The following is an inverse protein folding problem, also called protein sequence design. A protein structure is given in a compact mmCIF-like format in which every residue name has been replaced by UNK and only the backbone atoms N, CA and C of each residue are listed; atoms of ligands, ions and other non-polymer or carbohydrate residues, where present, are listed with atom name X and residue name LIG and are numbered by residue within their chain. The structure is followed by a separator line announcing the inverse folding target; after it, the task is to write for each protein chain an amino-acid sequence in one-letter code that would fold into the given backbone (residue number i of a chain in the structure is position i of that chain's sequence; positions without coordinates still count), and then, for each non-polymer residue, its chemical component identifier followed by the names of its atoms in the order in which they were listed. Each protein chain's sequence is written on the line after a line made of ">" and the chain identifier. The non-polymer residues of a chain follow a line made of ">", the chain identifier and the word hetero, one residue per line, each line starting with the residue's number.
data_IF_778881299232
#
_entry.id   IF_778881299232
#
_cell.length_a   1.000
_cell.length_b   1.000
_cell.length_c   1.000
_cell.angle_alpha   90.00
_cell.angle_beta   90.00
_cell.angle_gamma   90.00
#
_symmetry.space_group_name_H-M   'P 1'
#
loop_
_entity.id
_entity.type
_entity.pdbx_description
1 polymer ?
#
# COMPACT_ATOMS: atom_id res chain seq x y z
N UNK A 1 69.73 26.64 -44.71
CA UNK A 1 67.82 26.60 -45.07
C UNK A 1 67.87 25.61 -44.45
N UNK A 2 67.75 25.77 -42.87
CA UNK A 2 66.92 25.35 -41.80
C UNK A 2 65.60 25.82 -40.83
N UNK A 3 64.70 25.26 -41.27
CA UNK A 3 63.17 25.44 -41.08
C UNK A 3 62.53 24.89 -41.91
N UNK A 4 61.50 23.73 -41.49
CA UNK A 4 60.39 23.13 -42.27
C UNK A 4 60.15 21.59 -41.45
N UNK A 5 61.06 21.35 -40.07
CA UNK A 5 60.93 19.77 -39.61
C UNK A 5 60.42 20.01 -38.57
N UNK A 6 59.85 21.06 -37.64
CA UNK A 6 59.40 21.37 -36.24
C UNK A 6 58.28 21.21 -36.09
N UNK A 7 57.56 22.25 -36.67
CA UNK A 7 56.41 22.09 -37.22
C UNK A 7 55.29 21.39 -37.38
N UNK A 8 55.54 20.60 -38.53
CA UNK A 8 54.85 19.19 -38.21
C UNK A 8 54.19 18.29 -37.47
N UNK A 9 55.67 18.15 -36.16
CA UNK A 9 55.75 16.95 -35.03
C UNK A 9 54.92 17.67 -33.95
N UNK A 10 54.96 18.82 -34.25
CA UNK A 10 53.88 19.31 -32.47
C UNK A 10 52.57 19.17 -32.91
N UNK A 11 52.13 19.96 -34.63
CA UNK A 11 50.68 19.84 -35.36
C UNK A 11 49.92 18.09 -34.59
N UNK A 12 50.99 16.91 -34.98
CA UNK A 12 50.58 15.95 -35.40
C UNK A 12 50.08 16.02 -33.01
N UNK A 13 50.98 15.82 -32.32
CA UNK A 13 50.58 15.49 -30.97
C UNK A 13 49.53 15.98 -30.52
N UNK A 14 49.60 17.58 -30.83
CA UNK A 14 48.14 18.43 -30.37
C UNK A 14 46.92 17.95 -30.61
N UNK A 15 46.88 17.56 -32.23
CA UNK A 15 46.09 16.78 -32.75
C UNK A 15 45.42 15.50 -32.26
N UNK A 16 46.38 14.53 -31.99
CA UNK A 16 46.23 13.35 -31.56
C UNK A 16 45.62 13.46 -29.52
N UNK A 17 45.99 14.42 -28.95
CA UNK A 17 45.27 14.99 -27.82
C UNK A 17 44.24 15.55 -27.82
N UNK A 18 44.23 16.63 -28.70
CA UNK A 18 42.25 17.28 -29.33
C UNK A 18 41.43 16.21 -29.26
N UNK A 19 41.66 15.02 -30.31
CA UNK A 19 41.04 13.95 -30.86
C UNK A 19 40.83 12.97 -29.29
N UNK A 20 41.41 12.86 -28.68
CA UNK A 20 41.31 12.11 -27.52
C UNK A 20 40.22 12.82 -26.53
N UNK A 21 40.84 13.99 -26.55
CA UNK A 21 39.54 14.80 -25.28
C UNK A 21 38.37 15.01 -25.68
N UNK A 22 38.05 14.97 -27.30
CA UNK A 22 36.80 14.90 -28.11
C UNK A 22 36.13 13.90 -27.51
N UNK A 23 36.67 12.65 -28.22
CA UNK A 23 36.10 11.17 -27.99
C UNK A 23 35.71 11.22 -26.38
N UNK A 24 36.73 11.28 -25.35
CA UNK A 24 36.36 11.24 -24.20
C UNK A 24 35.65 11.87 -23.14
N UNK A 25 35.52 13.33 -23.77
CA UNK A 25 33.97 14.07 -23.63
C UNK A 25 32.79 13.65 -24.29
N UNK A 26 33.18 13.61 -25.34
CA UNK A 26 31.62 12.85 -25.55
C UNK A 26 31.28 11.57 -25.41
N UNK A 27 32.18 10.05 -24.67
CA UNK A 27 31.65 9.57 -24.00
C UNK A 27 30.91 9.63 -22.43
N UNK A 28 31.21 10.96 -22.03
CA UNK A 28 30.93 11.34 -20.52
C UNK A 28 29.54 12.20 -20.77
N UNK A 29 30.12 12.91 -21.61
CA UNK A 29 28.38 14.01 -22.32
C UNK A 29 27.45 13.12 -22.92
N UNK A 30 27.50 12.04 -23.65
CA UNK A 30 26.61 11.67 -24.29
C UNK A 30 25.55 10.69 -23.34
N UNK A 31 26.09 10.18 -22.72
CA UNK A 31 25.27 9.35 -21.62
C UNK A 31 24.65 10.37 -20.85
N UNK A 32 25.06 11.50 -20.12
CA UNK A 32 24.40 12.54 -19.39
C UNK A 32 23.94 13.26 -19.75
N UNK A 33 23.69 13.71 -20.91
CA UNK A 33 22.24 14.24 -21.69
C UNK A 33 21.37 13.25 -22.33
N UNK A 34 21.69 11.99 -22.72
CA UNK A 34 20.77 10.87 -22.69
C UNK A 34 19.77 10.18 -21.22
N UNK A 35 20.33 10.56 -20.27
CA UNK A 35 20.20 10.42 -18.79
C UNK A 35 19.02 10.88 -18.20
N UNK A 36 19.82 12.80 -18.35
CA UNK A 36 18.76 14.08 -18.51
C UNK A 36 17.69 13.46 -19.51
N UNK A 37 17.61 13.78 -20.63
CA UNK A 37 16.32 13.15 -21.57
C UNK A 37 15.95 12.24 -20.83
N UNK A 38 16.06 11.38 -20.69
CA UNK A 38 15.05 10.28 -20.46
C UNK A 38 14.81 10.20 -18.79
N UNK A 39 15.40 11.55 -18.04
CA UNK A 39 14.64 11.59 -16.14
C UNK A 39 13.42 12.77 -17.05
N UNK A 40 13.50 13.49 -17.72
CA UNK A 40 12.88 14.69 -18.10
C UNK A 40 11.63 14.08 -18.75
N UNK A 41 11.82 13.03 -19.35
CA UNK A 41 10.88 12.38 -20.01
C UNK A 41 9.86 11.61 -19.37
N UNK A 42 10.48 10.56 -18.56
CA UNK A 42 9.63 10.33 -17.28
C UNK A 42 9.03 11.16 -16.58
N UNK A 43 9.49 12.46 -16.29
CA UNK A 43 8.58 13.33 -15.22
C UNK A 43 7.55 13.79 -15.96
N UNK A 44 8.01 14.11 -16.81
CA UNK A 44 6.88 14.72 -18.11
C UNK A 44 5.53 13.71 -18.32
N UNK A 45 5.77 12.21 -18.75
CA UNK A 45 4.73 11.19 -18.94
C UNK A 45 4.24 11.12 -17.38
N UNK A 46 5.04 11.09 -16.01
CA UNK A 46 4.05 11.01 -14.83
C UNK A 46 3.38 11.93 -15.05
N UNK A 47 3.73 13.45 -14.98
CA UNK A 47 2.45 14.41 -14.68
C UNK A 47 1.22 14.10 -15.59
N UNK A 48 1.45 13.98 -16.95
CA UNK A 48 0.73 13.97 -17.74
C UNK A 48 -0.57 12.40 -16.85
N UNK A 49 0.14 11.27 -16.79
CA UNK A 49 -0.34 9.82 -16.79
C UNK A 49 -1.16 10.45 -15.03
N UNK A 50 -0.72 11.17 -14.38
CA UNK A 50 -0.92 11.27 -12.43
C UNK A 50 -2.41 11.94 -12.67
N UNK A 51 -3.12 12.77 -13.70
CA UNK A 51 -4.06 13.76 -14.18
C UNK A 51 -5.06 12.84 -14.60
N UNK A 52 -5.08 11.75 -15.65
CA UNK A 52 -5.57 10.70 -15.97
C UNK A 52 -5.98 9.99 -15.01
N UNK A 53 -5.16 9.33 -13.96
CA UNK A 53 -5.56 8.15 -13.21
C UNK A 53 -6.56 7.90 -11.96
N UNK A 54 -5.48 10.08 -11.66
CA UNK A 54 -7.19 10.57 -10.70
C UNK A 54 -8.67 10.37 -11.05
N UNK A 55 -8.94 10.52 -12.58
CA UNK A 55 -10.38 10.16 -13.07
C UNK A 55 -10.41 8.97 -13.05
N UNK A 56 -9.66 8.14 -13.10
CA UNK A 56 -9.95 6.25 -13.64
C UNK A 56 -10.85 5.78 -12.49
N UNK A 57 -11.70 5.17 -12.76
CA UNK A 57 -12.19 3.73 -12.20
C UNK A 57 -11.34 2.76 -11.61
N UNK A 58 -9.99 2.76 -12.18
CA UNK A 58 -8.74 1.92 -11.83
C UNK A 58 -7.73 2.37 -11.18
N UNK A 59 -7.11 1.65 -10.36
CA UNK A 59 -6.32 2.08 -9.58
C UNK A 59 -5.18 1.89 -10.20
N UNK A 60 -5.04 2.86 -11.44
CA UNK A 60 -3.69 2.43 -12.23
C UNK A 60 -2.16 2.92 -11.62
N UNK A 61 -1.05 2.15 -11.68
CA UNK A 61 0.18 2.61 -11.59
C UNK A 61 0.92 2.01 -12.62
N UNK A 62 1.74 3.18 -13.48
CA UNK A 62 2.82 3.01 -14.17
C UNK A 62 3.99 2.52 -13.91
N UNK A 63 4.12 1.19 -15.02
CA UNK A 63 5.92 0.63 -14.62
C UNK A 63 6.58 0.98 -15.80
N UNK A 64 7.94 1.35 -15.30
CA UNK A 64 9.08 1.36 -16.85
C UNK A 64 9.46 -0.06 -16.96
N UNK A 65 9.02 -0.98 -16.00
CA UNK A 65 9.25 -2.24 -16.34
C UNK A 65 8.86 -3.65 -15.58
N UNK A 66 8.50 -4.29 -16.12
CA UNK A 66 6.88 -5.53 -15.24
C UNK A 66 8.38 -6.25 -14.88
N UNK A 67 8.27 -7.23 -14.17
CA UNK A 67 9.17 -7.78 -13.26
C UNK A 67 9.12 -9.19 -13.89
N UNK A 68 8.22 -9.75 -14.46
CA UNK A 68 7.57 -11.03 -14.92
C UNK A 68 6.23 -10.61 -16.33
N UNK A 69 6.66 -11.97 -16.89
CA UNK A 69 6.06 -11.68 -18.05
C UNK A 69 4.67 -11.19 -18.19
N UNK A 70 4.09 -10.63 -19.06
CA UNK A 70 3.06 -9.35 -18.65
C UNK A 70 2.83 -9.30 -20.35
N UNK A 71 1.65 -9.12 -20.52
CA UNK A 71 1.02 -8.96 -21.70
C UNK A 71 -0.55 -8.53 -21.14
N UNK A 72 -0.92 -6.97 -22.49
CA UNK A 72 -2.06 -6.20 -22.53
C UNK A 72 -3.12 -6.87 -22.67
N UNK A 73 -4.03 -6.63 -21.47
CA UNK A 73 -5.52 -7.04 -21.31
C UNK A 73 -6.21 -7.03 -22.13
N UNK A 74 -5.62 -6.11 -23.51
CA UNK A 74 -6.86 -5.30 -24.27
C UNK A 74 -5.98 -5.69 -26.07
N UNK A 75 -4.81 -6.03 -26.28
CA UNK A 75 -4.17 -6.03 -27.45
C UNK A 75 -3.82 -7.32 -27.51
N UNK A 76 -3.57 -8.02 -26.16
CA UNK A 76 -3.01 -8.85 -25.80
C UNK A 76 -1.54 -9.84 -26.10
N UNK A 77 -1.09 -8.31 -26.56
CA UNK A 77 0.40 -8.19 -26.92
C UNK A 77 1.21 -8.19 -25.59
N UNK A 78 2.62 -8.83 -26.10
CA UNK A 78 3.24 -8.97 -24.08
C UNK A 78 4.32 -7.31 -24.47
N UNK A 79 4.41 -7.53 -23.68
CA UNK A 79 4.46 -5.56 -22.56
C UNK A 79 5.38 -5.46 -21.80
N UNK A 80 6.62 -5.20 -21.93
CA UNK A 80 7.78 -5.01 -21.32
C UNK A 80 7.68 -3.79 -20.39
N UNK A 81 6.77 -2.43 -20.68
CA UNK A 81 6.37 -1.10 -19.78
C UNK A 81 4.69 -0.87 -19.99
N UNK A 82 4.43 -0.32 -19.45
CA UNK A 82 2.85 -0.28 -18.88
C UNK A 82 2.18 0.31 -17.81
N UNK A 83 1.24 0.19 -17.58
CA UNK A 83 0.28 0.19 -16.30
C UNK A 83 -0.49 -1.15 -15.67
N UNK A 84 -0.38 -1.13 -15.22
CA UNK A 84 -1.18 -1.88 -13.89
C UNK A 84 -2.10 -1.72 -13.15
N UNK A 85 -3.71 -2.30 -13.05
CA UNK A 85 -4.67 -1.88 -11.88
C UNK A 85 -4.33 -2.65 -10.51
N UNK A 86 -3.95 -1.83 -9.57
CA UNK A 86 -3.76 -2.47 -8.21
C UNK A 86 -5.18 -2.99 -7.37
N UNK A 87 -6.28 -2.78 -8.05
CA UNK A 87 -7.61 -3.29 -7.56
C UNK A 87 -7.92 -4.79 -8.46
N UNK A 88 -7.55 -4.95 -9.37
CA UNK A 88 -8.02 -6.06 -10.69
C UNK A 88 -6.88 -6.34 -11.33
N UNK A 89 -5.90 -6.14 -11.32
CA UNK A 89 -4.84 -6.58 -11.85
C UNK A 89 -4.61 -6.76 -13.36
N UNK A 90 -5.88 -5.77 -14.39
CA UNK A 90 -5.53 -5.73 -15.35
C UNK A 90 -4.32 -4.68 -15.88
N UNK A 91 -3.44 -5.37 -16.97
CA UNK A 91 -2.60 -4.27 -17.64
C UNK A 91 -2.38 -3.83 -18.64
N UNK A 92 -2.23 -2.87 -19.25
CA UNK A 92 -1.99 -1.97 -20.46
C UNK A 92 -1.07 -1.52 -20.77
N UNK A 93 -0.60 -1.72 -22.19
CA UNK A 93 0.73 -0.73 -22.62
C UNK A 93 0.13 0.75 -22.77
N UNK A 94 0.85 1.56 -23.04
CA UNK A 94 0.56 3.57 -22.85
C UNK A 94 -0.66 3.78 -24.38
N UNK A 95 -0.99 2.88 -25.27
CA UNK A 95 -1.32 2.86 -26.39
C UNK A 95 -3.08 2.44 -25.97
N UNK A 96 -2.94 1.02 -25.28
CA UNK A 96 -4.21 0.52 -24.97
C UNK A 96 -4.85 1.04 -23.74
N UNK A 97 -4.25 2.05 -22.62
CA UNK A 97 -4.43 2.22 -21.48
C UNK A 97 -6.28 3.11 -21.42
N UNK A 98 -6.18 3.82 -22.62
CA UNK A 98 -7.49 4.93 -22.52
C UNK A 98 -8.45 3.82 -22.95
N UNK A 99 -8.18 2.75 -23.24
CA UNK A 99 -9.03 1.86 -24.14
C UNK A 99 -9.46 1.06 -23.09
N UNK A 100 -8.36 0.39 -21.93
CA UNK A 100 -8.68 -0.36 -21.32
C UNK A 100 -9.53 0.07 -20.00
N UNK A 101 -9.24 1.24 -19.84
CA UNK A 101 -9.90 2.17 -18.60
C UNK A 101 -11.50 2.10 -19.25
N UNK A 102 -12.15 2.05 -20.41
CA UNK A 102 -13.27 2.30 -21.18
C UNK A 102 -14.07 0.88 -20.85
N UNK A 103 -13.43 -0.17 -21.20
CA UNK A 103 -13.93 -1.46 -22.10
C UNK A 103 -13.98 -2.59 -20.70
N UNK A 104 -12.62 -1.89 -20.13
CA UNK A 104 -12.50 -3.15 -18.84
C UNK A 104 -13.28 -2.69 -17.54
N UNK A 105 -14.01 -3.45 -16.86
CA UNK A 105 -14.45 -3.49 -15.06
C UNK A 105 -13.30 -3.83 -14.65
N UNK A 106 -13.22 -2.82 -13.50
CA UNK A 106 -12.38 -2.86 -12.47
C UNK A 106 -13.93 -3.46 -11.02
N UNK A 107 -12.46 -3.43 -10.23
CA UNK A 107 -13.13 -4.19 -8.94
C UNK A 107 -14.42 -3.23 -8.17
N UNK A 108 -15.69 -3.53 -8.08
CA UNK A 108 -16.92 -2.57 -7.66
C UNK A 108 -16.77 -2.26 -6.23
N UNK A 109 -16.62 -1.49 -5.71
CA UNK A 109 -16.76 -1.27 -4.53
C UNK A 109 -18.03 -1.78 -3.60
N UNK A 110 -18.78 -0.98 -4.53
CA UNK A 110 -20.63 -1.60 -4.01
C UNK A 110 -21.56 -1.96 -5.63
N UNK A 111 -22.23 -3.15 -5.21
CA UNK A 111 -22.50 -3.77 -6.35
C UNK A 111 -24.04 -4.46 -5.82
N UNK A 112 -24.89 -4.73 -6.77
CA UNK A 112 -26.46 -5.38 -6.12
C UNK A 112 -25.54 -7.17 -6.14
N UNK A 113 -26.24 -7.80 -5.40
CA UNK A 113 -26.36 -9.07 -5.19
C UNK A 113 -27.30 -9.53 -6.19
N UNK A 114 -27.30 -10.78 -7.32
CA UNK A 114 -27.92 -11.63 -7.78
C UNK A 114 -29.34 -11.73 -6.83
N UNK A 115 -30.24 -11.94 -7.66
CA UNK A 115 -32.10 -12.00 -6.99
C UNK A 115 -32.15 -13.40 -6.13
N UNK A 116 -31.26 -13.82 -6.07
CA UNK A 116 -30.91 -15.44 -4.77
C UNK A 116 -29.81 -14.86 -3.88
N UNK A 117 -29.63 -13.89 -4.05
CA UNK A 117 -28.25 -13.18 -2.76
C UNK A 117 -26.93 -13.57 -3.25
N UNK A 118 -26.99 -14.10 -4.63
CA UNK A 118 -25.70 -14.59 -4.83
C UNK A 118 -24.44 -13.58 -5.79
N UNK A 119 -23.67 -13.80 -5.35
CA UNK A 119 -22.60 -13.08 -5.62
C UNK A 119 -21.98 -13.74 -7.00
N UNK A 120 -21.81 -12.86 -7.99
CA UNK A 120 -20.99 -13.32 -9.05
C UNK A 120 -19.25 -12.93 -8.91
N UNK A 121 -18.92 -14.13 -10.00
CA UNK A 121 -17.12 -14.06 -10.64
C UNK A 121 -17.03 -12.85 -11.38
N UNK A 122 -16.05 -11.90 -10.80
CA UNK A 122 -15.60 -11.52 -11.85
C UNK A 122 -14.15 -11.42 -12.09
N UNK A 123 -14.36 -11.88 -13.34
CA UNK A 123 -13.01 -12.70 -14.25
C UNK A 123 -12.67 -11.41 -14.55
N UNK A 124 -10.85 -11.67 -14.79
CA UNK A 124 -10.10 -10.57 -15.43
C UNK A 124 -9.19 -11.89 -16.23
N UNK A 125 -9.13 -11.79 -17.52
CA UNK A 125 -8.33 -12.43 -18.48
C UNK A 125 -7.08 -12.34 -18.46
N UNK A 126 -5.77 -13.64 -18.09
CA UNK A 126 -4.15 -13.22 -18.66
C UNK A 126 -4.26 -12.31 -16.94
N UNK A 127 -2.47 -12.85 -17.14
CA UNK A 127 -1.53 -12.27 -16.12
C UNK A 127 -1.75 -13.08 -15.27
N UNK A 128 -2.02 -14.17 -14.69
CA UNK A 128 -2.81 -15.06 -13.38
C UNK A 128 -1.07 -14.70 -12.67
N UNK A 129 -1.45 -14.94 -11.39
CA UNK A 129 -0.38 -15.15 -10.52
C UNK A 129 0.49 -16.37 -10.73
N UNK A 130 1.46 -16.36 -10.33
CA UNK A 130 2.59 -17.29 -10.41
C UNK A 130 2.17 -18.31 -9.99
N UNK A 131 2.88 -19.75 -9.82
CA UNK A 131 2.25 -20.72 -8.92
C UNK A 131 0.73 -20.90 -8.58
N UNK A 132 -0.14 -20.24 -9.74
CA UNK A 132 -2.00 -20.93 -9.75
C UNK A 132 -2.18 -22.02 -10.00
N UNK A 133 -3.20 -22.54 -9.40
CA UNK A 133 -3.96 -23.52 -10.06
C UNK A 133 -5.12 -23.67 -10.17
N UNK A 134 -5.68 -24.60 -11.32
CA UNK A 134 -6.88 -24.44 -12.07
C UNK A 134 -8.30 -24.95 -11.23
N UNK A 135 -8.83 -23.66 -10.64
CA UNK A 135 -10.19 -24.71 -9.79
C UNK A 135 -10.91 -25.79 -10.17
N UNK A 136 -11.18 -26.03 -11.27
CA UNK A 136 -11.52 -27.23 -12.29
C UNK A 136 -11.28 -28.51 -12.29
N UNK A 137 -9.91 -28.77 -13.03
CA UNK A 137 -8.76 -29.29 -13.44
C UNK A 137 -7.41 -29.68 -12.34
N UNK A 138 -7.38 -28.54 -11.68
CA UNK A 138 -6.32 -28.41 -10.36
C UNK A 138 -4.91 -28.51 -11.26
N UNK A 139 -4.83 -28.64 -12.67
CA UNK A 139 -3.61 -28.10 -13.09
C UNK A 139 -2.87 -26.71 -13.54
N UNK A 140 -1.23 -26.44 -13.66
CA UNK A 140 -0.92 -24.84 -13.44
C UNK A 140 -1.72 -23.96 -14.24
N UNK A 141 -2.02 -23.38 -14.09
CA UNK A 141 -2.41 -21.61 -14.95
C UNK A 141 -1.28 -20.84 -14.71
N UNK A 142 -1.33 -20.08 -15.84
CA UNK A 142 -0.76 -19.28 -16.85
C UNK A 142 0.99 -19.65 -17.34
N UNK A 143 0.77 -21.13 -17.90
CA UNK A 143 1.88 -21.56 -18.13
C UNK A 143 2.21 -21.24 -19.84
N UNK A 144 1.10 -20.58 -20.75
CA UNK A 144 1.35 -20.17 -21.87
C UNK A 144 1.94 -18.74 -22.50
N UNK A 145 3.03 -18.23 -22.62
CA UNK A 145 3.27 -17.48 -23.41
C UNK A 145 2.63 -16.42 -24.18
N UNK A 146 1.24 -16.33 -24.01
CA UNK A 146 -0.05 -15.57 -24.39
C UNK A 146 -1.04 -15.07 -23.24
N UNK A 147 -1.70 -13.61 -23.27
CA UNK A 147 -2.79 -13.89 -22.54
C UNK A 147 -3.89 -14.94 -22.59
N UNK A 148 -3.55 -15.88 -21.41
CA UNK A 148 -4.35 -16.60 -21.82
C UNK A 148 -4.82 -16.59 -19.71
N UNK A 149 -6.00 -17.64 -19.74
CA UNK A 149 -6.73 -18.50 -18.07
C UNK A 149 -7.15 -17.36 -17.17
N UNK A 150 -8.19 -17.41 -16.79
CA UNK A 150 -9.00 -16.77 -16.06
C UNK A 150 -8.50 -16.42 -14.09
N UNK A 151 -8.53 -15.47 -13.99
CA UNK A 151 -8.46 -14.89 -12.24
C UNK A 151 -9.74 -14.06 -11.71
N UNK A 152 -10.51 -14.26 -11.02
CA UNK A 152 -11.37 -13.39 -10.11
C UNK A 152 -11.14 -12.79 -8.99
N UNK A 153 -11.47 -11.36 -9.56
CA UNK A 153 -10.62 -10.54 -8.71
C UNK A 153 -11.54 -10.49 -7.20
N UNK A 154 -12.37 -11.24 -7.05
CA UNK A 154 -12.66 -11.28 -5.30
C UNK A 154 -12.10 -12.42 -4.78
N UNK A 155 -12.58 -13.69 -4.89
CA UNK A 155 -11.76 -14.85 -4.47
C UNK A 155 -10.64 -15.61 -4.78
N UNK A 156 -10.33 -14.60 -6.01
CA UNK A 156 -8.65 -15.07 -6.61
C UNK A 156 -8.75 -16.01 -6.91
N UNK A 157 -9.49 -16.55 -7.06
CA UNK A 157 -9.67 -18.03 -7.84
C UNK A 157 -9.26 -18.09 -9.63
N UNK A 158 -8.60 -18.82 -10.11
CA UNK A 158 -7.98 -19.43 -11.48
C UNK A 158 -8.53 -20.59 -11.91
N UNK A 159 -8.36 -20.18 -13.51
CA UNK A 159 -9.42 -21.16 -14.48
C UNK A 159 -8.92 -20.96 -15.47
N UNK A 160 -8.05 -22.04 -16.15
CA UNK A 160 -8.12 -22.41 -17.74
C UNK A 160 -8.95 -21.80 -18.48
N UNK A 161 -9.11 -21.10 -19.79
CA UNK A 161 -9.96 -21.32 -21.27
C UNK A 161 -10.77 -22.32 -21.59
N UNK A 162 -10.38 -23.60 -21.52
CA UNK A 162 -10.90 -24.87 -21.84
C UNK A 162 -11.53 -25.47 -20.65
N UNK A 163 -11.09 -24.65 -19.44
CA UNK A 163 -11.89 -25.00 -18.14
C UNK A 163 -13.26 -24.30 -17.20
N UNK A 164 -13.34 -22.83 -18.32
CA UNK A 164 -14.38 -22.57 -17.82
C UNK A 164 -15.80 -22.63 -17.43
N UNK A 165 -16.05 -23.16 -18.95
CA UNK A 165 -17.58 -24.42 -18.58
C UNK A 165 -17.85 -25.46 -17.97
N UNK A 166 -16.63 -25.82 -17.35
CA UNK A 166 -16.62 -27.13 -16.49
C UNK A 166 -16.48 -26.84 -15.22
N UNK A 167 -16.51 -25.46 -14.68
CA UNK A 167 -16.40 -25.09 -13.31
C UNK A 167 -18.04 -25.33 -12.65
N UNK A 168 -18.24 -25.97 -11.43
CA UNK A 168 -19.36 -26.25 -10.93
C UNK A 168 -20.06 -25.18 -10.47
N UNK A 169 -19.18 -23.87 -10.09
CA UNK A 169 -19.78 -23.10 -9.43
C UNK A 169 -19.46 -21.57 -9.85
N UNK A 170 -19.32 -21.82 -11.30
CA UNK A 170 -18.76 -20.54 -12.44
C UNK A 170 -19.09 -19.41 -11.88
N UNK A 171 -20.64 -19.38 -11.66
CA UNK A 171 -21.46 -18.14 -11.32
C UNK A 171 -21.17 -17.32 -10.13
N UNK A 172 -21.18 -18.21 -9.03
CA UNK A 172 -21.33 -18.13 -7.39
C UNK A 172 -19.96 -17.80 -7.22
N UNK A 173 -19.68 -16.66 -6.22
CA UNK A 173 -18.11 -16.20 -5.77
C UNK A 173 -18.37 -16.38 -4.29
N UNK A 174 -17.49 -17.05 -3.74
CA UNK A 174 -17.92 -17.21 -2.41
C UNK A 174 -16.84 -15.82 -1.46
N UNK A 175 -16.34 -15.08 -2.87
CA UNK A 175 -15.24 -14.44 -1.81
C UNK A 175 -13.76 -15.31 -1.25
N UNK A 176 -13.22 -16.17 -1.42
CA UNK A 176 -12.16 -17.01 -0.94
C UNK A 176 -11.72 -17.13 -0.01
N UNK A 177 -10.47 -17.28 0.36
CA UNK A 177 -10.20 -17.90 1.33
C UNK A 177 -10.09 -16.32 2.91
N UNK A 178 -10.10 -15.15 2.31
CA UNK A 178 -10.11 -14.26 2.92
C UNK A 178 -11.68 -13.28 3.14
N UNK A 179 -12.44 -13.97 2.57
CA UNK A 179 -14.27 -14.05 2.75
C UNK A 179 -14.67 -12.83 3.86
N UNK A 180 -14.35 -13.81 5.02
CA UNK A 180 -14.83 -13.22 6.46
C UNK A 180 -14.04 -11.77 6.67
N UNK A 181 -12.81 -11.02 6.04
CA UNK A 181 -12.31 -10.00 5.76
C UNK A 181 -12.79 -9.14 5.48
N UNK A 182 -13.45 -9.46 4.03
CA UNK A 182 -13.85 -8.83 2.94
C UNK A 182 -14.82 -7.97 3.53
N UNK A 183 -15.02 -7.07 3.28
CA UNK A 183 -16.62 -5.91 3.20
C UNK A 183 -17.14 -6.02 1.91
N UNK A 184 -18.31 -6.85 1.47
CA UNK A 184 -18.92 -7.47 0.45
C UNK A 184 -19.27 -6.29 -0.30
N UNK A 185 -19.24 -6.09 -1.67
CA UNK A 185 -19.96 -5.12 -2.51
C UNK A 185 -21.31 -4.96 -2.32
N UNK A 186 -22.38 -5.83 -2.21
CA UNK A 186 -23.35 -6.21 -1.88
C UNK A 186 -23.97 -6.19 -0.45
N UNK A 187 -23.22 -6.01 0.71
CA UNK A 187 -23.32 -5.63 1.67
C UNK A 187 -23.45 -3.40 1.94
N UNK A 188 -22.55 -3.01 1.03
CA UNK A 188 -22.07 -1.57 0.93
C UNK A 188 -23.62 -1.28 0.70
N UNK A 189 -24.21 -1.48 -0.93
CA UNK A 189 -24.83 -1.43 -1.73
C UNK A 189 -26.27 -1.84 -0.80
N UNK A 190 -26.57 -2.74 0.15
CA UNK A 190 -28.12 -2.16 0.99
C UNK A 190 -27.68 -1.42 1.76
N UNK A 191 -26.31 -0.82 2.65
CA UNK A 191 -26.37 0.39 3.96
C UNK A 191 -26.36 1.41 2.54
N UNK A 192 -26.57 1.62 1.51
CA UNK A 192 -26.60 3.14 1.08
C UNK A 192 -27.98 2.67 0.72
N UNK A 193 -28.77 2.20 0.48
CA UNK A 193 -30.17 2.15 0.80
C UNK A 193 -31.06 2.45 1.53
N UNK A 194 -30.04 2.21 2.74
CA UNK A 194 -30.95 2.17 4.37
C UNK A 194 -31.37 3.76 4.70
N UNK A 195 -32.33 4.16 4.50
CA UNK A 195 -32.97 5.35 4.92
C UNK A 195 -32.64 6.01 6.55
N UNK A 196 -32.68 5.11 7.09
CA UNK A 196 -31.84 5.23 8.66
C UNK A 196 -30.85 4.35 8.78
N UNK A 197 -30.04 5.11 9.70
CA UNK A 197 -28.36 4.48 10.89
C UNK A 197 -28.88 3.99 12.15
N UNK A 198 -30.14 2.62 12.30
CA UNK A 198 -30.22 1.86 13.18
C UNK A 198 -29.11 0.70 13.14
N UNK A 199 -28.42 0.60 14.24
CA UNK A 199 -27.02 -0.43 15.00
C UNK A 199 -28.26 -1.85 14.42
N UNK A 200 -29.19 -1.85 14.36
CA UNK A 200 -29.87 -3.26 14.44
C UNK A 200 -29.85 -4.06 13.07
N UNK A 201 -30.28 -2.88 12.39
CA UNK A 201 -30.21 -3.38 10.64
C UNK A 201 -29.02 -3.74 10.21
N UNK A 202 -27.26 -2.77 11.02
CA UNK A 202 -25.92 -3.53 9.68
C UNK A 202 -25.62 -5.06 10.79
N UNK A 203 -26.72 -4.89 12.31
CA UNK A 203 -26.33 -6.49 12.56
C UNK A 203 -27.06 -7.55 11.52
N UNK A 204 -28.42 -6.92 11.58
CA UNK A 204 -28.85 -8.23 10.51
C UNK A 204 -28.10 -8.13 9.27
N UNK A 205 -27.86 -7.23 8.54
CA UNK A 205 -27.33 -7.27 7.26
C UNK A 205 -26.21 -8.15 7.29
N UNK A 206 -25.45 -8.19 8.51
CA UNK A 206 -23.48 -8.92 8.36
C UNK A 206 -24.14 -9.81 8.67
N UNK A 207 -25.60 -10.52 9.53
CA UNK A 207 -25.48 -12.12 9.79
C UNK A 207 -25.66 -12.53 8.36
N UNK A 208 -26.19 -11.50 7.42
CA UNK A 208 -25.86 -12.76 5.97
C UNK A 208 -24.74 -12.81 5.50
N UNK A 209 -23.80 -12.37 5.68
CA UNK A 209 -22.41 -12.10 5.64
C UNK A 209 -22.21 -13.84 6.43
N UNK A 210 -20.76 -14.14 5.68
CA UNK A 210 -20.01 -15.58 6.67
C UNK A 210 -20.18 -15.40 7.58
N UNK A 211 -19.96 -16.97 8.01
CA UNK A 211 -19.67 -17.00 9.45
C UNK A 211 -18.82 -16.35 10.02
N UNK A 212 -18.52 -15.76 11.47
CA UNK A 212 -17.75 -14.92 11.84
C UNK A 212 -16.74 -13.40 11.17
N UNK A 213 -17.57 -13.45 10.56
CA UNK A 213 -17.54 -12.39 9.91
C UNK A 213 -16.71 -11.03 10.56
N UNK A 214 -15.72 -10.63 10.26
CA UNK A 214 -14.75 -9.80 11.38
C UNK A 214 -13.80 -8.35 9.91
N UNK A 215 -14.13 -8.09 9.09
CA UNK A 215 -13.96 -6.59 8.22
C UNK A 215 -12.56 -6.61 8.69
N UNK A 216 -11.57 -6.14 7.81
CA UNK A 216 -10.81 -5.94 8.20
C UNK A 216 -10.41 -4.26 7.54
N UNK A 217 -9.94 -3.54 8.29
CA UNK A 217 -9.56 -1.98 7.38
C UNK A 217 -8.29 -1.85 7.48
N UNK A 218 -7.53 -1.68 6.29
CA UNK A 218 -6.23 -1.32 6.22
C UNK A 218 -5.59 -0.14 6.08
N UNK A 219 -5.41 0.57 7.14
CA UNK A 219 -4.70 1.98 7.59
C UNK A 219 -3.14 1.79 7.59
N UNK A 220 -2.53 2.61 6.28
CA UNK A 220 -1.20 2.60 5.95
C UNK A 220 -0.83 4.19 6.05
N UNK A 221 0.67 4.42 6.52
CA UNK A 221 0.89 5.88 6.38
C UNK A 221 1.99 5.83 5.49
N UNK A 222 2.30 6.31 4.15
CA UNK A 222 2.92 5.67 3.00
C UNK A 222 4.27 6.46 3.31
N UNK A 223 3.87 7.58 3.87
CA UNK A 223 5.42 8.61 4.31
C UNK A 223 6.08 8.28 5.86
N UNK A 224 5.67 6.91 6.12
CA UNK A 224 6.23 6.57 7.26
C UNK A 224 7.12 4.99 6.26
N UNK A 225 8.55 4.97 6.94
CA UNK A 225 9.40 3.49 6.41
C UNK A 225 9.94 4.26 4.66
N UNK A 226 10.25 2.76 4.09
CA UNK A 226 11.23 2.98 3.14
C UNK A 226 10.08 3.12 2.12
N UNK A 227 8.86 3.22 1.93
CA UNK A 227 8.25 4.16 0.87
C UNK A 227 7.24 2.12 0.62
N UNK A 228 7.06 1.59 1.08
CA UNK A 228 6.53 0.18 1.00
C UNK A 228 5.35 0.34 1.31
N UNK A 229 4.52 1.51 2.01
CA UNK A 229 3.27 1.45 2.32
C UNK A 229 2.24 1.70 0.85
N UNK A 230 2.95 1.80 -0.05
CA UNK A 230 2.23 2.22 -1.40
C UNK A 230 2.01 0.78 -1.92
N UNK A 231 3.32 0.15 -2.00
CA UNK A 231 3.32 -1.07 -2.33
C UNK A 231 2.28 -2.13 -1.56
N UNK A 232 2.32 -2.11 -0.41
CA UNK A 232 1.80 -2.65 0.59
C UNK A 232 -0.49 -2.38 0.39
N UNK A 233 -0.22 -1.14 0.04
CA UNK A 233 -1.50 -0.73 0.10
C UNK A 233 -2.45 -1.49 -1.59
N UNK A 234 -1.60 -1.40 -2.59
CA UNK A 234 -2.03 -2.10 -3.64
C UNK A 234 -2.20 -3.52 -3.58
N UNK A 235 -1.42 -4.23 -2.79
CA UNK A 235 -1.56 -5.77 -2.40
C UNK A 235 -3.00 -5.78 -1.65
N UNK A 236 -3.06 -4.90 -0.81
CA UNK A 236 -4.24 -5.27 0.22
C UNK A 236 -5.65 -5.18 -0.67
N UNK A 237 -5.66 -4.05 -1.96
CA UNK A 237 -6.57 -3.69 -2.64
C UNK A 237 -6.90 -5.36 -3.88
N UNK A 238 -6.06 -5.97 -3.81
CA UNK A 238 -5.99 -6.72 -4.63
C UNK A 238 -6.83 -8.02 -4.23
N UNK A 239 -6.59 -7.87 -3.02
CA UNK A 239 -7.63 -8.97 -2.27
C UNK A 239 -8.39 -8.57 -1.76
N UNK A 240 -8.60 -7.16 -0.85
CA UNK A 240 -10.07 -6.74 0.20
C UNK A 240 -10.56 -6.08 -0.96
N UNK A 241 -11.67 -5.33 -0.17
CA UNK A 241 -12.50 -4.38 -1.19
C UNK A 241 -11.69 -2.99 -1.32
N UNK A 242 -11.68 -2.47 -1.99
CA UNK A 242 -10.82 -1.11 -1.94
C UNK A 242 -11.09 -0.19 -1.53
N UNK A 243 -12.40 -0.10 -0.84
CA UNK A 243 -12.85 1.08 0.21
C UNK A 243 -12.37 0.80 1.53
N UNK A 244 -12.01 -1.13 1.78
CA UNK A 244 -11.40 -1.40 3.17
C UNK A 244 -9.50 -0.63 3.43
N UNK A 245 -9.23 -0.11 1.84
CA UNK A 245 -7.87 0.35 2.24
C UNK A 245 -7.25 1.76 2.13
N UNK A 246 -7.18 2.49 3.28
CA UNK A 246 -6.77 3.92 3.34
C UNK A 246 -4.97 4.14 3.36
N UNK A 247 -4.61 5.03 2.59
CA UNK A 247 -3.77 6.00 2.98
C UNK A 247 -3.74 6.98 3.47
N UNK A 248 -3.00 7.11 4.78
CA UNK A 248 -2.99 7.79 6.08
C UNK A 248 -2.57 9.27 5.52
N UNK A 249 -1.69 8.97 4.78
CA UNK A 249 -0.93 10.29 3.72
C UNK A 249 -2.15 11.05 3.30
N UNK A 250 -3.25 10.61 3.09
CA UNK A 250 -4.27 11.15 2.31
C UNK A 250 -5.63 11.40 3.00
N UNK A 251 -5.87 10.40 3.77
CA UNK A 251 -7.16 10.40 4.96
C UNK A 251 -7.02 10.31 5.97
N UNK A 252 -7.26 11.17 6.77
CA UNK A 252 -6.83 11.27 8.51
C UNK A 252 -7.45 9.89 9.11
N UNK A 253 -7.01 9.39 9.82
CA UNK A 253 -7.70 8.18 10.54
C UNK A 253 -9.29 7.88 11.17
N UNK A 254 -9.64 9.52 11.64
CA UNK A 254 -11.06 9.83 12.25
C UNK A 254 -11.94 9.83 11.09
N UNK A 255 -11.16 9.94 9.78
CA UNK A 255 -13.03 9.81 8.71
C UNK A 255 -12.39 8.35 8.15
N UNK A 256 -10.92 7.86 8.15
CA UNK A 256 -11.42 5.85 7.67
C UNK A 256 -12.26 5.20 8.33
N UNK A 257 -12.16 5.69 10.10
CA UNK A 257 -12.22 4.53 10.86
C UNK A 257 -14.43 5.01 10.67
N UNK A 258 -14.86 6.06 10.43
CA UNK A 258 -16.22 6.33 10.13
C UNK A 258 -16.86 4.80 9.75
N UNK A 259 -16.07 4.13 8.40
CA UNK A 259 -16.31 2.74 8.01
C UNK A 259 -16.91 2.35 9.13
N UNK A 260 -16.47 1.88 10.45
CA UNK A 260 -16.35 0.94 11.18
C UNK A 260 -18.18 1.25 11.08
N UNK A 261 -18.22 2.49 11.36
CA UNK A 261 -19.79 2.82 11.70
C UNK A 261 -20.98 2.50 10.92
N UNK A 262 -20.69 2.11 9.97
CA UNK A 262 -21.39 1.23 8.65
C UNK A 262 -21.34 0.08 8.96
N UNK A 263 -20.62 -0.73 9.88
CA UNK A 263 -20.76 -2.17 10.23
C UNK A 263 -21.33 -2.55 11.33
N UNK A 264 -21.42 -3.93 11.68
CA UNK A 264 -21.65 -4.88 12.69
C UNK A 264 -21.01 -4.29 14.24
N UNK A 265 -21.93 -3.76 15.51
CA UNK A 265 -21.19 -3.46 16.16
C UNK A 265 -20.02 -4.29 16.84
N UNK A 266 -18.67 -3.72 16.98
CA UNK A 266 -17.82 -5.13 17.85
C UNK A 266 -17.37 -6.39 16.56
N UNK A 267 -17.58 -6.13 15.07
CA UNK A 267 -17.17 -6.80 14.25
C UNK A 267 -15.86 -6.50 13.59
N UNK A 268 -15.33 -5.25 13.78
CA UNK A 268 -14.01 -4.96 12.45
C UNK A 268 -12.83 -5.02 13.49
N UNK A 269 -12.00 -4.85 12.54
CA UNK A 269 -10.57 -4.97 12.87
C UNK A 269 -9.73 -3.56 12.01
N UNK A 270 -8.52 -3.36 12.23
CA UNK A 270 -8.18 -2.24 11.74
C UNK A 270 -6.36 -3.20 11.76
N UNK A 271 -5.93 -2.67 10.87
CA UNK A 271 -4.75 -3.15 10.43
C UNK A 271 -4.17 -1.53 10.10
N UNK A 272 -3.06 -1.12 11.56
CA UNK A 272 -2.51 -0.36 10.83
C UNK A 272 -0.85 -0.88 10.54
N UNK A 273 -0.42 0.19 9.20
CA UNK A 273 1.04 -0.55 8.82
C UNK A 273 1.96 1.26 9.01
N UNK A 274 2.42 0.72 9.93
CA UNK A 274 3.67 1.93 10.26
C UNK A 274 4.49 1.83 11.55
N UNK A 275 5.16 2.98 12.20
CA UNK A 275 5.22 2.73 13.57
C UNK A 275 4.70 3.38 14.39
N UNK A 276 5.25 3.56 15.76
CA UNK A 276 4.75 3.46 17.52
C UNK A 276 3.85 4.78 16.47
N UNK A 277 4.43 5.77 16.01
CA UNK A 277 4.01 7.58 16.11
C UNK A 277 2.71 7.34 15.17
N UNK A 278 2.14 6.33 14.40
CA UNK A 278 1.05 5.80 13.72
C UNK A 278 0.01 5.24 13.97
N UNK A 279 0.62 4.25 14.67
CA UNK A 279 0.01 3.71 15.55
C UNK A 279 -1.22 4.04 16.68
N UNK A 280 -0.13 5.24 17.46
CA UNK A 280 -0.83 6.15 18.10
C UNK A 280 -1.75 6.92 17.67
N UNK A 281 -1.34 7.68 16.36
CA UNK A 281 -2.29 8.29 15.69
C UNK A 281 -4.39 8.10 15.68
N UNK A 282 -3.83 6.70 15.43
CA UNK A 282 -5.01 5.61 15.03
C UNK A 282 -5.71 5.24 16.23
N UNK A 283 -5.26 5.04 17.09
CA UNK A 283 -5.99 4.83 18.41
C UNK A 283 -5.96 6.56 19.30
N UNK A 284 -5.47 7.46 19.34
CA UNK A 284 -6.04 8.73 19.42
C UNK A 284 -7.75 8.92 18.58
N UNK A 285 -7.82 8.69 17.70
CA UNK A 285 -8.81 8.55 16.48
C UNK A 285 -9.33 7.66 17.24
N UNK A 286 -9.65 6.92 17.72
CA UNK A 286 -10.29 5.72 18.28
C UNK A 286 -10.66 6.50 19.99
N UNK A 287 -10.15 6.96 20.52
CA UNK A 287 -10.55 7.11 22.05
C UNK A 287 -11.71 8.86 20.96
N UNK A 288 -11.08 9.08 20.34
CA UNK A 288 -12.29 10.68 19.51
C UNK A 288 -13.81 9.94 19.36
N UNK A 289 -13.82 8.36 19.05
CA UNK A 289 -14.83 7.76 18.76
C UNK A 289 -15.70 7.63 19.97
N UNK A 290 -15.03 7.25 20.92
CA UNK A 290 -15.57 6.72 22.09
C UNK A 290 -16.45 8.52 22.84
N UNK A 291 -15.27 9.22 22.56
CA UNK A 291 -15.82 10.53 23.26
C UNK A 291 -17.34 10.75 22.46
N UNK A 292 -17.52 10.76 21.11
CA UNK A 292 -18.67 10.65 20.64
C UNK A 292 -19.64 9.82 20.74
N UNK A 293 -19.56 9.02 21.75
CA UNK A 293 -20.72 7.88 21.65
C UNK A 293 -20.32 6.59 20.99
N UNK A 294 -19.56 6.83 20.42
CA UNK A 294 -19.46 5.41 19.05
C UNK A 294 -18.73 4.21 19.83
N UNK A 295 -19.06 3.81 21.08
CA UNK A 295 -18.31 2.91 21.74
C UNK A 295 -18.69 1.59 21.34
N UNK A 296 -20.10 0.99 21.20
CA UNK A 296 -20.06 -0.16 19.87
C UNK A 296 -19.18 -0.42 18.62
N UNK A 297 -18.59 0.60 18.07
CA UNK A 297 -18.17 0.49 16.89
C UNK A 297 -16.70 0.87 16.67
N UNK A 298 -16.14 0.42 17.94
CA UNK A 298 -14.93 0.80 18.45
C UNK A 298 -13.76 -0.55 17.99
N UNK A 299 -12.97 -0.38 16.88
CA UNK A 299 -12.34 -1.66 16.22
C UNK A 299 -11.15 -2.10 17.10
N UNK A 300 -11.20 -3.80 16.96
CA UNK A 300 -9.46 -4.02 17.16
C UNK A 300 -8.24 -3.49 16.13
N UNK A 301 -6.89 -3.69 17.04
CA UNK A 301 -6.18 -3.04 16.08
C UNK A 301 -5.04 -3.38 16.19
N UNK A 302 -4.12 -3.95 15.05
CA UNK A 302 -3.75 -4.81 14.55
C UNK A 302 -2.25 -4.10 14.17
N UNK A 303 -0.91 -4.57 13.81
CA UNK A 303 0.07 -3.43 13.65
C UNK A 303 0.64 -4.00 13.02
N UNK A 304 1.28 -3.51 11.62
CA UNK A 304 2.21 -4.17 11.04
C UNK A 304 3.14 -2.87 10.75
N UNK A 305 4.76 -3.72 11.38
CA UNK A 305 5.56 -2.77 11.53
C UNK A 305 6.30 -2.24 10.56
N UNK A 306 6.05 -1.31 9.83
CA UNK A 306 6.70 0.06 8.71
C UNK A 306 7.69 0.73 9.54
N UNK A 307 7.56 0.92 10.76
CA UNK A 307 8.39 2.03 11.13
C UNK A 307 10.02 1.96 11.98
N UNK A 308 10.84 2.68 12.38
CA UNK A 308 12.40 2.31 13.19
C UNK A 308 12.02 2.37 14.33
N UNK A 309 11.13 2.70 15.15
CA UNK A 309 10.87 1.94 16.65
C UNK A 309 9.73 1.66 16.69
N UNK A 310 9.38 0.23 16.65
CA UNK A 310 8.09 -0.23 16.42
C UNK A 310 7.61 -1.61 17.62
N UNK A 311 7.95 -0.52 18.96
CA UNK A 311 8.10 -1.10 20.45
C UNK A 311 6.69 -1.72 20.61
N UNK A 312 5.46 -1.11 19.86
CA UNK A 312 3.91 -1.73 20.57
C UNK A 312 4.01 -3.17 19.74
N UNK A 313 4.64 -2.77 18.34
CA UNK A 313 4.35 -3.99 17.50
C UNK A 313 5.12 -5.06 18.39
N UNK A 314 6.45 -5.14 18.87
CA UNK A 314 7.15 -5.94 19.19
C UNK A 314 6.73 -6.51 20.62
N UNK A 315 6.36 -5.57 21.54
CA UNK A 315 5.46 -6.19 23.19
C UNK A 315 4.12 -7.03 22.41
N UNK A 316 3.22 -7.06 21.68
CA UNK A 316 2.30 -7.60 21.03
C UNK A 316 2.65 -8.61 20.36
N UNK A 317 3.72 -9.16 20.12
CA UNK A 317 4.20 -10.22 19.27
C UNK A 317 3.82 -9.95 17.41
N UNK A 318 3.96 -8.74 16.97
CA UNK A 318 3.45 -8.43 15.50
C UNK A 318 4.80 -8.05 15.05
N UNK A 319 6.54 -8.61 15.65
CA UNK A 319 7.58 -8.33 15.43
C UNK A 319 8.29 -7.17 15.10
N UNK A 320 9.67 -7.07 15.19
CA UNK A 320 10.27 -5.51 15.41
C UNK A 320 10.16 -4.52 13.68
N UNK A 321 9.98 -5.23 12.73
CA UNK A 321 10.12 -4.63 11.44
C UNK A 321 9.58 -5.32 10.84
N UNK A 322 8.30 -4.71 9.20
CA UNK A 322 8.38 -5.73 7.82
C UNK A 322 9.57 -4.99 7.01
N UNK A 323 10.02 -5.69 6.28
CA UNK A 323 10.68 -5.62 4.85
C UNK A 323 10.17 -6.20 3.68
N UNK A 324 9.14 -6.67 3.90
CA UNK A 324 8.61 -7.56 2.69
C UNK A 324 9.23 -9.05 2.88
N UNK A 325 9.41 -9.72 3.99
CA UNK A 325 10.21 -10.69 3.82
C UNK A 325 8.25 -12.31 4.19
N UNK A 326 7.19 -11.06 4.28
CA UNK A 326 5.94 -12.55 4.11
C UNK A 326 4.98 -11.40 3.01
N UNK A 327 4.04 -12.81 2.18
CA UNK A 327 3.36 -11.66 1.61
C UNK A 327 1.92 -11.42 2.34
N UNK A 328 1.14 -10.35 1.76
CA UNK A 328 0.10 -9.96 2.16
C UNK A 328 -0.85 -11.17 2.77
N UNK A 329 -0.88 -11.76 2.24
CA UNK A 329 -2.00 -13.20 2.45
C UNK A 329 -1.86 -13.95 3.45
N UNK A 330 -0.58 -13.85 3.87
CA UNK A 330 0.16 -14.39 5.15
C UNK A 330 0.06 -13.34 6.25
N UNK A 331 0.32 -11.93 6.33
CA UNK A 331 -0.25 -10.97 7.25
C UNK A 331 -2.25 -11.45 7.46
N UNK A 332 -2.84 -11.40 6.25
CA UNK A 332 -3.96 -11.27 6.90
C UNK A 332 -4.59 -13.27 7.05
N UNK A 333 -3.97 -14.03 6.97
CA UNK A 333 -3.96 -15.74 7.84
C UNK A 333 -3.40 -14.77 9.22
N UNK A 334 -2.39 -14.37 9.87
CA UNK A 334 -2.19 -13.98 10.89
C UNK A 334 -3.07 -13.36 11.69
N UNK A 335 -3.52 -12.24 10.88
CA UNK A 335 -4.97 -11.64 11.44
C UNK A 335 -5.98 -12.43 11.98
N UNK A 336 -6.45 -13.28 11.10
CA UNK A 336 -7.33 -14.40 11.63
C UNK A 336 -7.23 -15.31 12.90
N UNK A 337 -6.20 -15.82 12.77
CA UNK A 337 -5.57 -16.42 13.18
C UNK A 337 -4.85 -15.52 15.31
N UNK A 338 -5.18 -14.28 15.11
CA UNK A 338 -4.64 -13.38 16.29
C UNK A 338 -5.65 -13.33 17.35
N UNK A 339 -5.15 -13.53 18.48
CA UNK A 339 -5.99 -13.65 20.09
C UNK A 339 -5.63 -11.65 20.49
N UNK A 340 -6.77 -11.32 20.57
CA UNK A 340 -7.51 -10.09 21.05
C UNK A 340 -7.06 -9.70 22.51
N UNK A 341 -6.01 -8.86 22.94
CA UNK A 341 -5.90 -8.61 24.13
C UNK A 341 -6.33 -7.13 24.40
N UNK A 342 -6.31 -6.96 25.96
CA UNK A 342 -6.48 -5.58 26.30
C UNK A 342 -5.27 -4.84 26.50
N UNK A 343 -5.07 -3.38 26.05
CA UNK A 343 -4.27 -2.77 26.48
C UNK A 343 -4.51 -1.47 27.59
N UNK A 344 -3.73 -0.79 28.28
CA UNK A 344 -3.75 0.34 29.00
C UNK A 344 -3.11 1.31 28.09
N UNK A 345 -3.79 2.65 28.12
CA UNK A 345 -3.43 3.78 27.62
C UNK A 345 -3.90 5.32 28.84
N UNK A 346 -2.76 5.63 28.22
CA UNK A 346 -2.17 6.89 29.69
C UNK A 346 -2.52 7.81 29.82
N UNK A 347 -3.10 9.01 30.33
CA UNK A 347 -2.90 10.23 29.94
C UNK A 347 -1.95 11.02 30.93
N UNK A 348 -0.97 11.55 30.56
CA UNK A 348 -0.28 12.41 30.76
C UNK A 348 -0.02 14.07 31.26
N UNK A 349 -0.62 14.61 32.23
CA UNK A 349 -0.90 16.10 32.25
C UNK A 349 0.54 17.24 32.71
N UNK A 350 1.21 17.18 31.90
CA UNK A 350 1.75 18.34 31.70
C UNK A 350 1.73 20.27 32.09
N UNK A 351 1.48 20.27 33.72
CA UNK A 351 1.15 22.04 33.87
C UNK A 351 2.98 22.81 34.28
N UNK A 352 2.41 24.00 33.73
CA UNK A 352 3.60 24.87 34.28
C UNK A 352 3.78 25.43 35.75
N UNK A 353 4.78 25.18 36.29
CA UNK A 353 4.46 26.15 37.84
C UNK A 353 4.61 27.53 37.71
N UNK A 354 3.74 27.94 37.94
CA UNK A 354 3.50 29.77 37.90
C UNK A 354 2.67 30.18 37.14
N UNK A 355 2.21 29.51 36.23
CA UNK A 355 1.19 29.97 35.27
C UNK A 355 -0.41 29.66 35.56
N UNK A 356 -0.70 30.30 36.32
CA UNK A 356 -2.73 29.61 36.44
C UNK A 356 -3.36 30.10 35.59
N UNK A 357 -2.84 30.89 34.27
CA UNK A 357 -3.69 30.73 33.20
C UNK A 357 -3.66 30.03 32.52
N UNK A 358 -2.42 29.14 32.09
CA UNK A 358 -2.54 28.42 31.08
C UNK A 358 -3.19 26.80 31.45
N UNK A 359 -3.64 26.41 30.09
CA UNK A 359 -4.26 25.06 30.41
C UNK A 359 -3.40 24.24 30.14
N UNK A 360 -3.15 22.95 31.32
CA UNK A 360 -2.37 21.95 31.08
C UNK A 360 -2.65 21.26 29.78
N UNK A 361 -1.38 21.01 29.35
CA UNK A 361 -1.44 19.70 28.08
C UNK A 361 -1.19 18.88 28.95
N UNK A 362 -1.94 17.42 28.02
CA UNK A 362 -2.84 16.19 28.22
C UNK A 362 -2.29 15.68 26.97
N UNK A 363 -1.45 14.73 27.18
CA UNK A 363 -0.86 13.84 26.36
C UNK A 363 -1.28 12.46 26.48
N UNK A 364 -1.53 11.76 25.36
CA UNK A 364 -1.98 10.41 25.09
C UNK A 364 -0.42 9.38 24.65
N UNK A 365 -0.12 8.59 26.22
CA UNK A 365 0.73 7.44 26.09
C UNK A 365 0.71 5.94 25.56
N UNK A 366 1.01 5.46 24.91
CA UNK A 366 1.03 3.66 24.92
C UNK A 366 1.81 3.02 25.28
N UNK A 367 3.43 3.34 25.34
CA UNK A 367 4.69 2.40 25.45
C UNK A 367 5.33 3.26 26.84
N UNK A 368 5.92 4.46 26.76
CA UNK A 368 6.70 4.81 27.91
C UNK A 368 6.53 6.65 27.56
N UNK A 369 7.13 7.15 28.62
CA UNK A 369 7.31 8.59 29.06
C UNK A 369 8.85 8.67 29.54
N UNK A 370 9.97 9.65 28.86
CA UNK A 370 10.89 9.74 29.63
C UNK A 370 11.43 11.16 29.84
N UNK A 371 12.63 11.26 30.79
CA UNK A 371 13.01 12.79 30.80
C UNK A 371 14.47 12.64 31.98
N UNK A 372 14.96 13.34 30.80
CA UNK A 372 16.80 13.30 31.09
C UNK A 372 17.26 13.29 29.70
N UNK A 373 18.50 12.88 29.85
CA UNK A 373 19.43 12.21 28.71
C UNK A 373 18.38 11.35 27.30
N UNK A 374 17.83 10.52 27.66
CA UNK A 374 17.13 9.87 27.15
C UNK A 374 16.32 10.43 25.98
N UNK A 375 15.69 11.38 26.61
CA UNK A 375 14.20 12.05 25.91
C UNK A 375 15.09 13.18 25.23
N UNK A 376 16.61 13.73 25.43
CA UNK A 376 17.30 14.46 24.93
C UNK A 376 17.50 13.88 23.53
N UNK A 377 18.34 12.95 23.34
CA UNK A 377 18.76 12.23 22.37
C UNK A 377 17.35 12.24 21.75
N UNK A 378 16.05 11.42 22.06
CA UNK A 378 15.12 11.06 21.30
C UNK A 378 14.44 12.72 20.72
N UNK A 379 14.71 13.82 21.15
CA UNK A 379 14.28 15.15 20.78
C UNK A 379 15.49 15.62 19.58
N UNK A 380 16.19 15.24 19.80
CA UNK A 380 17.57 15.81 18.72
C UNK A 380 17.53 14.52 17.61
N UNK A 381 17.31 13.19 17.49
CA UNK A 381 17.32 12.36 16.70
C UNK A 381 15.67 12.78 15.93
N UNK A 382 14.58 13.41 16.50
CA UNK A 382 13.35 13.71 16.26
C UNK A 382 13.52 15.09 15.37
N UNK A 383 14.04 16.45 15.90
CA UNK A 383 14.22 17.71 15.27
C UNK A 383 15.92 17.09 13.81
N UNK A 384 16.45 16.01 13.72
CA UNK A 384 17.43 16.17 12.64
C UNK A 384 16.33 15.45 11.33
N UNK A 385 15.87 14.48 12.17
CA UNK A 385 14.64 13.49 10.72
C UNK A 385 13.59 15.06 10.49
N UNK A 386 13.23 15.93 11.41
CA UNK A 386 12.34 16.72 10.54
C UNK A 386 13.20 17.70 9.99
N UNK A 387 14.44 17.96 9.83
CA UNK A 387 14.86 18.92 9.27
C UNK A 387 15.93 18.17 7.70
N UNK A 388 15.83 16.88 7.89
CA UNK A 388 16.29 16.43 6.50
C UNK A 388 15.54 14.66 6.52
N UNK A 389 14.35 14.39 6.23
CA UNK A 389 13.76 13.76 5.56
C UNK A 389 14.30 12.30 4.95
N UNK A 390 14.79 12.94 3.42
CA UNK A 390 15.21 12.26 3.12
C UNK A 390 16.21 11.22 3.27
N UNK A 391 17.25 11.65 4.08
CA UNK A 391 18.28 10.75 4.82
C UNK A 391 17.64 9.71 5.99
N UNK A 392 16.55 9.98 6.20
CA UNK A 392 15.96 9.55 7.25
C UNK A 392 15.21 8.29 6.71
N UNK A 393 15.12 7.98 5.38
CA UNK A 393 13.85 6.79 5.11
C UNK A 393 14.70 5.55 4.84
N UNK A 394 15.84 5.62 5.12
CA UNK A 394 16.15 4.05 5.99
C UNK A 394 15.92 3.49 7.09
N UNK A 395 15.69 2.46 7.66
CA UNK A 395 15.49 2.11 8.99
C UNK A 395 16.83 1.75 9.51
N UNK A 396 17.95 1.22 8.62
CA UNK A 396 19.08 0.84 9.08
C UNK A 396 20.05 2.25 9.74
N UNK A 397 19.33 3.33 8.29
CA UNK A 397 20.39 4.60 8.76
C UNK A 397 20.08 5.11 9.67
N UNK A 398 18.75 5.51 10.34
CA UNK A 398 17.89 5.58 11.28
C UNK A 398 18.01 5.13 12.66
N UNK A 399 18.37 3.94 12.91
CA UNK A 399 18.91 2.98 13.72
C UNK A 399 20.46 3.18 14.56
N UNK A 400 21.56 3.86 13.22
CA UNK A 400 22.50 3.98 13.29
C UNK A 400 22.94 5.28 14.07
N UNK A 401 21.90 6.34 12.85
CA UNK A 401 22.23 8.05 13.70
C UNK A 401 21.58 7.79 15.05
N UNK A 402 20.44 7.51 15.56
CA UNK A 402 20.06 7.01 16.64
C UNK A 402 21.45 6.64 17.63
N UNK A 403 21.87 5.81 17.51
CA UNK A 403 22.95 5.27 17.76
C UNK A 403 23.82 6.08 18.18
N UNK A 404 24.40 6.74 17.09
CA UNK A 404 25.39 8.12 17.29
C UNK A 404 25.05 8.77 18.42
N UNK A 405 23.69 9.69 17.85
CA UNK A 405 23.17 10.29 19.36
C UNK A 405 23.18 9.95 20.95
N UNK A 406 23.49 8.24 20.74
CA UNK A 406 23.41 7.80 22.27
C UNK A 406 24.93 8.02 22.55
N UNK A 407 25.90 7.61 21.71
CA UNK A 407 27.17 7.58 22.53
C UNK A 407 27.80 9.23 22.60
N UNK A 408 26.91 10.41 21.83
CA UNK A 408 27.33 11.65 22.44
C UNK A 408 26.72 12.02 22.92
N UNK A 409 25.34 11.74 23.67
CA UNK A 409 24.89 13.03 24.97
C UNK A 409 24.86 11.66 26.20
N UNK A 410 25.48 10.07 25.95
CA UNK A 410 25.38 9.48 27.29
C UNK A 410 26.95 9.74 27.76
N UNK A 411 27.80 9.87 27.15
CA UNK A 411 29.64 10.06 27.39
C UNK A 411 29.58 11.31 28.00
#
# INVERSE_FOLDING_TARGET
>A
MCKDGDEAQEDCGSREEWTLLFWTSLAVIVPVILTLWCSAQRSKRKTYMKDFFRKSKHGWHYTDLFNKPTYCCVCSQHILHGAFCDCCGVCADEQCLRRADRSLQCKEIMAPSRPDGAMEHRWVRGNVPLASYCAACKQQCGTQPKLCDFRCVWCQATVHDDCMDSLADADVCDLGEFHSLIIPPHYLHYVNKLRRRHPDEYTKLGASCSSGWTPVLVLANTRSGNNMGEVLLGEFRTLLNPVQVFDLSELPPSKALQLCTLLPPGSVRVLVCGGDGTVGWVLDAIDEMKLKGQDPFIPRVTILPLGTGNDLSNTLGWGAGYAGEIPVEQVLRNILDAEVVKMDRWKVQVASKGSYFRKPKVLSMNNYFSVGPDALMALNFHAHREKTPSFFSSRIINKAVYFLYGTKDCL
#
